data_IF_730371532893
#
_entry.id   IF_730371532893
#
_cell.length_a   1.000
_cell.length_b   1.000
_cell.length_c   1.000
_cell.angle_alpha   90.00
_cell.angle_beta   90.00
_cell.angle_gamma   90.00
#
_symmetry.space_group_name_H-M   'P 1'
#
loop_
_entity.id
_entity.type
_entity.pdbx_description
1 polymer ?
#
# COMPACT_ATOMS: atom_id res chain seq x y z
N UNK A 1 -65.05 -42.27 -13.60
CA UNK A 1 -64.60 -40.90 -14.63
C UNK A 1 -64.54 -40.50 -13.42
N UNK A 2 -62.76 -39.58 -13.04
CA UNK A 2 -62.49 -38.54 -13.19
C UNK A 2 -62.77 -38.08 -11.73
N UNK A 3 -61.62 -36.84 -11.11
CA UNK A 3 -60.57 -36.70 -10.92
C UNK A 3 -59.80 -36.54 -9.94
N UNK A 4 -58.35 -36.65 -9.94
CA UNK A 4 -57.77 -36.25 -8.79
C UNK A 4 -57.36 -35.05 -8.55
N UNK A 5 -57.17 -34.06 -7.43
CA UNK A 5 -56.82 -33.19 -7.65
C UNK A 5 -55.02 -32.77 -6.82
N UNK A 6 -54.39 -33.05 -8.04
CA UNK A 6 -53.15 -32.55 -7.77
C UNK A 6 -52.63 -31.03 -7.06
N UNK A 7 -52.25 -30.92 -5.68
CA UNK A 7 -51.85 -29.58 -5.35
C UNK A 7 -50.20 -29.32 -5.88
N UNK A 8 -50.10 -28.45 -6.75
CA UNK A 8 -48.88 -27.42 -7.10
C UNK A 8 -48.34 -26.31 -5.92
N UNK A 9 -47.44 -26.64 -4.99
CA UNK A 9 -46.40 -26.37 -4.25
C UNK A 9 -45.90 -25.37 -5.55
N UNK A 10 -46.51 -23.98 -5.49
CA UNK A 10 -45.56 -23.07 -6.33
C UNK A 10 -44.26 -22.51 -5.53
N UNK A 11 -43.00 -22.75 -5.60
CA UNK A 11 -42.02 -22.27 -5.05
C UNK A 11 -41.28 -20.77 -5.27
N UNK A 12 -41.86 -20.03 -4.86
CA UNK A 12 -41.26 -18.64 -4.99
C UNK A 12 -39.38 -18.42 -4.71
N UNK A 13 -38.58 -19.19 -5.58
CA UNK A 13 -37.23 -19.12 -5.22
C UNK A 13 -37.18 -17.42 -5.65
N UNK A 14 -36.76 -16.41 -4.10
CA UNK A 14 -36.30 -15.30 -4.04
C UNK A 14 -34.73 -15.17 -4.24
N UNK A 15 -34.40 -15.18 -5.92
CA UNK A 15 -33.31 -14.52 -6.27
C UNK A 15 -32.50 -13.26 -5.80
N UNK A 16 -32.21 -13.48 -4.95
CA UNK A 16 -30.86 -12.41 -3.99
C UNK A 16 -30.28 -11.98 -4.60
N UNK A 17 -30.20 -11.10 -5.34
CA UNK A 17 -29.59 -10.27 -6.18
C UNK A 17 -28.63 -9.95 -5.39
N UNK A 18 -27.56 -10.45 -5.54
CA UNK A 18 -25.76 -9.78 -4.75
C UNK A 18 -25.66 -8.56 -5.68
N UNK A 19 -25.55 -7.67 -4.73
CA UNK A 19 -25.26 -6.27 -5.75
C UNK A 19 -24.25 -6.57 -6.19
N UNK A 20 -23.53 -7.02 -6.70
CA UNK A 20 -21.90 -6.78 -7.45
C UNK A 20 -21.36 -5.50 -6.66
N UNK A 21 -20.93 -5.73 -5.55
CA UNK A 21 -20.31 -4.47 -4.98
C UNK A 21 -19.20 -4.08 -5.53
N UNK A 22 -18.89 -3.16 -6.11
CA UNK A 22 -18.43 -2.08 -7.18
C UNK A 22 -16.83 -1.79 -5.98
N UNK A 23 -16.19 -2.03 -6.72
CA UNK A 23 -14.64 -1.90 -5.91
C UNK A 23 -14.71 -0.23 -5.54
N UNK A 24 -15.20 -0.42 -3.97
CA UNK A 24 -14.82 1.06 -3.68
C UNK A 24 -13.99 1.55 -3.67
N UNK A 25 -13.86 2.97 -4.38
CA UNK A 25 -12.94 3.70 -4.68
C UNK A 25 -12.36 4.09 -3.47
N UNK A 26 -10.60 4.20 -2.81
CA UNK A 26 -10.15 4.82 -2.17
C UNK A 26 -10.44 3.81 -0.53
N UNK A 27 -10.42 2.79 -0.87
CA UNK A 27 -10.17 1.69 0.46
C UNK A 27 -8.96 1.42 0.70
N UNK A 28 -7.85 1.78 -0.06
CA UNK A 28 -6.71 1.36 0.48
C UNK A 28 -5.85 3.02 0.74
N UNK A 29 -5.81 2.55 1.62
CA UNK A 29 -4.44 4.21 2.69
C UNK A 29 -2.75 3.40 2.26
N UNK A 30 -2.32 4.50 2.37
CA UNK A 30 -0.68 4.29 2.22
C UNK A 30 0.03 5.05 3.12
N UNK A 31 1.73 4.36 3.58
CA UNK A 31 2.29 4.95 4.30
C UNK A 31 3.68 4.77 3.81
N UNK A 32 4.47 5.75 4.25
CA UNK A 32 5.64 6.13 3.65
C UNK A 32 6.31 7.28 3.48
N UNK A 33 7.18 7.89 2.16
CA UNK A 33 8.22 8.59 2.52
C UNK A 33 8.02 9.39 0.74
N UNK A 34 8.65 10.36 0.20
CA UNK A 34 8.30 10.43 -0.76
C UNK A 34 8.19 9.79 -2.11
N UNK A 35 8.95 8.48 -2.23
CA UNK A 35 8.94 7.50 -2.68
C UNK A 35 7.83 6.80 -2.83
N UNK A 36 6.94 6.48 -1.63
CA UNK A 36 5.68 6.27 -1.88
C UNK A 36 4.54 7.18 -2.55
N UNK A 37 4.96 8.64 -2.46
CA UNK A 37 4.13 9.96 -3.14
C UNK A 37 4.19 9.58 -4.55
N UNK A 38 5.67 9.30 -4.83
CA UNK A 38 5.67 9.23 -6.37
C UNK A 38 5.19 7.87 -6.87
N UNK A 39 5.02 7.03 -6.20
CA UNK A 39 4.18 5.17 -6.72
C UNK A 39 2.73 6.10 -6.95
N UNK A 40 2.07 7.04 -5.62
CA UNK A 40 0.78 7.32 -5.27
C UNK A 40 0.68 7.88 -6.34
N UNK A 41 1.22 9.10 -6.91
CA UNK A 41 1.32 10.02 -8.22
C UNK A 41 0.96 9.21 -9.68
N UNK A 42 1.80 8.25 -9.24
CA UNK A 42 1.71 7.81 -10.85
C UNK A 42 0.47 6.39 -10.89
N UNK A 43 0.03 5.63 -9.70
CA UNK A 43 -1.27 5.13 -10.03
C UNK A 43 -2.17 5.69 -10.13
N UNK A 44 -2.52 6.67 -9.62
CA UNK A 44 -3.58 7.51 -10.18
C UNK A 44 -3.42 8.02 -11.50
N UNK A 45 -2.60 8.31 -11.74
CA UNK A 45 -1.91 9.03 -13.37
C UNK A 45 -2.35 7.71 -14.69
N UNK A 46 -2.15 6.48 -13.86
CA UNK A 46 -2.32 5.18 -14.49
C UNK A 46 -4.05 4.84 -14.14
N UNK A 47 -5.06 5.85 -13.74
CA UNK A 47 -6.69 5.91 -13.47
C UNK A 47 -6.90 4.90 -12.80
N UNK A 48 -5.49 4.35 -11.55
CA UNK A 48 -6.00 3.62 -10.21
C UNK A 48 -6.71 3.94 -9.51
N UNK A 49 -7.63 3.58 -8.56
CA UNK A 49 -8.97 3.93 -8.16
C UNK A 49 -8.96 3.46 -6.40
N UNK A 50 -8.50 2.33 -5.89
CA UNK A 50 -8.31 2.01 -5.13
C UNK A 50 -7.81 2.37 -3.74
N UNK A 51 -6.49 2.63 -4.26
CA UNK A 51 -5.41 3.48 -3.51
C UNK A 51 -5.88 4.92 -3.33
N UNK A 52 -5.84 5.78 -2.03
CA UNK A 52 -5.59 7.15 -1.64
C UNK A 52 -4.80 7.71 -2.89
N UNK A 53 -4.97 9.13 -3.12
CA UNK A 53 -4.14 9.73 -4.12
C UNK A 53 -3.09 10.73 -3.00
N UNK A 54 -1.91 11.01 -3.62
CA UNK A 54 -1.13 11.55 -2.64
C UNK A 54 -1.41 12.71 -1.89
N UNK A 55 -0.59 12.69 -0.80
CA UNK A 55 -1.37 13.66 0.70
C UNK A 55 0.50 14.15 1.08
N UNK A 56 0.69 14.07 0.76
CA UNK A 56 2.14 15.18 1.08
C UNK A 56 3.24 14.25 2.45
N UNK A 57 3.75 12.91 2.05
CA UNK A 57 4.00 12.27 3.00
C UNK A 57 5.81 12.25 2.68
N UNK A 58 6.44 13.13 2.00
CA UNK A 58 8.06 13.76 2.33
C UNK A 58 8.92 12.62 2.38
N UNK A 59 9.68 13.49 4.16
CA UNK A 59 10.90 12.68 3.98
C UNK A 59 9.87 11.54 5.58
N UNK A 60 8.68 11.24 5.34
CA UNK A 60 8.75 10.43 6.78
C UNK A 60 8.59 8.38 6.65
N UNK A 61 10.34 8.91 7.04
CA UNK A 61 10.65 7.51 7.12
C UNK A 61 10.19 6.72 7.99
N UNK A 62 10.36 5.44 8.30
CA UNK A 62 9.35 4.38 9.16
C UNK A 62 9.76 4.75 10.84
N UNK A 63 10.85 5.65 11.31
CA UNK A 63 10.85 6.71 12.19
C UNK A 63 9.26 7.41 12.51
N UNK A 64 9.34 7.88 11.72
CA UNK A 64 7.72 9.03 11.35
C UNK A 64 6.80 8.43 11.91
N UNK A 65 6.69 7.02 11.96
CA UNK A 65 5.36 6.32 11.63
C UNK A 65 5.67 5.61 12.89
N UNK A 66 6.59 5.37 13.80
CA UNK A 66 6.51 4.65 15.15
C UNK A 66 5.75 5.34 16.04
N UNK A 67 5.62 6.56 16.41
CA UNK A 67 4.57 7.08 17.42
C UNK A 67 3.20 7.48 16.60
N UNK A 68 2.41 7.01 17.44
CA UNK A 68 0.70 7.15 16.80
C UNK A 68 0.41 8.44 17.10
N UNK A 69 1.53 9.66 18.11
CA UNK A 69 0.63 11.15 17.87
C UNK A 69 1.59 11.72 17.14
N UNK A 70 2.16 11.52 15.77
CA UNK A 70 3.34 12.08 15.04
C UNK A 70 2.89 12.62 14.45
N UNK A 71 3.27 13.59 13.20
CA UNK A 71 2.39 14.89 12.40
C UNK A 71 2.10 13.65 11.32
N UNK A 72 2.84 12.39 10.74
CA UNK A 72 2.92 11.66 10.02
C UNK A 72 1.43 10.93 10.11
N UNK A 73 1.20 10.56 11.40
CA UNK A 73 0.00 9.91 11.45
C UNK A 73 -1.28 10.75 11.37
N UNK A 74 -1.29 12.37 12.41
CA UNK A 74 -2.18 13.09 11.85
C UNK A 74 -2.72 13.68 10.17
N UNK A 75 -1.58 13.59 9.35
CA UNK A 75 -2.07 13.67 7.77
C UNK A 75 -2.45 12.31 7.39
N UNK A 76 -1.92 11.35 8.05
CA UNK A 76 -2.89 9.75 7.10
C UNK A 76 -4.64 10.10 7.75
N UNK A 77 -4.47 10.19 9.05
CA UNK A 77 -5.56 10.34 9.81
C UNK A 77 -6.48 11.54 8.99
N UNK A 78 -5.81 12.37 8.49
CA UNK A 78 -6.75 13.69 7.81
C UNK A 78 -7.65 12.92 6.46
N UNK A 79 -6.63 12.08 6.11
CA UNK A 79 -7.14 11.16 4.96
C UNK A 79 -8.23 10.24 5.02
N UNK A 80 -7.73 9.77 6.15
CA UNK A 80 -9.05 9.08 6.73
C UNK A 80 -10.28 9.33 6.95
N UNK A 81 -10.27 10.65 7.65
CA UNK A 81 -11.42 11.26 7.49
C UNK A 81 -12.55 11.73 6.22
N UNK A 82 -11.35 11.79 5.00
CA UNK A 82 -12.14 12.22 3.99
C UNK A 82 -12.66 11.22 2.64
N UNK A 83 -12.03 10.11 3.17
CA UNK A 83 -12.21 8.73 2.63
C UNK A 83 -12.79 7.84 3.38
N UNK A 84 -12.61 7.92 4.52
CA UNK A 84 -13.07 6.81 5.51
C UNK A 84 -11.64 5.83 6.27
N UNK A 85 -11.71 5.41 7.62
CA UNK A 85 -10.82 4.47 7.72
C UNK A 85 -10.63 3.54 6.58
N UNK A 86 -9.53 3.23 5.90
CA UNK A 86 -9.11 2.12 4.96
C UNK A 86 -9.42 0.58 5.65
N UNK A 87 -9.59 -0.38 4.55
CA UNK A 87 -10.01 -1.44 4.70
C UNK A 87 -8.44 -2.45 3.90
N UNK A 88 -7.71 -1.38 3.53
CA UNK A 88 -6.21 -2.06 3.28
C UNK A 88 -5.06 -0.77 3.33
N UNK A 89 -3.95 -0.85 3.60
CA UNK A 89 -3.01 -0.51 4.03
C UNK A 89 -1.66 -0.98 2.92
N UNK A 90 -1.25 0.15 2.53
CA UNK A 90 -0.15 -0.26 1.66
C UNK A 90 1.34 0.66 2.82
N UNK A 91 2.21 -0.13 3.19
CA UNK A 91 3.55 0.35 3.59
C UNK A 91 4.33 0.13 2.45
N UNK A 92 5.05 1.38 2.76
CA UNK A 92 6.15 1.29 2.31
C UNK A 92 7.62 1.62 3.15
N UNK A 93 8.05 0.99 3.30
CA UNK A 93 9.43 0.88 4.01
C UNK A 93 10.43 1.66 3.69
N UNK A 94 10.16 3.07 3.93
CA UNK A 94 11.19 3.84 4.12
C UNK A 94 12.19 4.76 4.79
N UNK A 95 13.59 4.84 4.92
CA UNK A 95 14.55 4.96 5.34
C UNK A 95 15.46 6.11 4.65
N UNK A 96 16.12 6.89 5.95
CA UNK A 96 17.86 7.86 5.41
C UNK A 96 18.81 6.75 5.62
N UNK A 97 20.16 6.51 5.42
CA UNK A 97 21.30 6.09 5.36
C UNK A 97 21.66 6.00 6.75
N UNK A 98 21.38 6.72 7.36
CA UNK A 98 21.64 7.03 8.99
C UNK A 98 20.59 7.11 9.79
N UNK A 99 19.72 6.36 11.10
CA UNK A 99 20.41 5.57 11.10
C UNK A 99 19.63 4.19 9.97
N UNK A 100 18.92 4.21 9.08
CA UNK A 100 18.35 3.27 8.77
C UNK A 100 17.30 2.78 9.19
N UNK A 101 16.87 1.61 8.96
CA UNK A 101 15.61 1.79 10.31
C UNK A 101 16.16 -0.19 10.52
N UNK A 102 15.36 -0.74 12.14
CA UNK A 102 14.92 -2.12 12.38
C UNK A 102 13.77 -2.64 11.81
N UNK A 103 13.89 -3.93 12.56
CA UNK A 103 12.90 -5.02 12.42
C UNK A 103 11.97 -4.74 12.81
N UNK A 104 12.10 -4.12 14.65
CA UNK A 104 11.35 -3.85 15.36
C UNK A 104 10.93 -2.71 15.73
N UNK A 105 11.26 -1.26 14.73
CA UNK A 105 10.58 0.04 14.07
C UNK A 105 9.36 -0.60 13.56
N UNK A 106 9.86 -1.41 12.28
CA UNK A 106 8.84 -2.04 11.31
C UNK A 106 7.63 -2.83 11.81
N UNK A 107 8.27 -3.47 13.02
CA UNK A 107 6.86 -4.30 13.61
C UNK A 107 5.67 -3.28 14.26
N UNK A 108 6.88 -1.70 15.16
CA UNK A 108 6.36 -1.35 15.39
C UNK A 108 5.03 -0.06 14.99
N UNK A 109 5.64 0.21 13.28
CA UNK A 109 5.09 0.95 12.13
C UNK A 109 3.57 -0.09 11.63
N UNK A 110 3.84 -1.16 11.29
CA UNK A 110 2.92 -2.29 11.17
C UNK A 110 1.17 -1.91 12.13
N UNK A 111 2.45 -2.22 13.44
CA UNK A 111 1.27 -2.13 14.20
C UNK A 111 0.21 -1.22 14.88
N UNK A 112 1.43 0.51 14.43
CA UNK A 112 0.17 1.52 14.26
C UNK A 112 -0.84 1.98 13.35
N UNK A 113 0.02 1.38 12.06
CA UNK A 113 -0.85 1.02 10.68
C UNK A 113 -1.97 0.23 11.12
N UNK A 114 -2.50 -0.83 12.08
CA UNK A 114 -3.73 -1.26 12.74
C UNK A 114 -4.65 -0.20 13.33
N UNK A 115 -4.10 0.37 13.72
CA UNK A 115 -5.02 1.40 15.14
C UNK A 115 -5.98 2.35 14.27
N UNK A 116 -5.05 3.15 13.28
CA UNK A 116 -5.46 3.96 12.37
C UNK A 116 -5.98 3.59 10.90
N UNK A 117 -6.24 2.16 10.76
CA UNK A 117 -7.12 1.84 10.10
C UNK A 117 -8.35 0.93 10.57
N UNK A 118 -9.36 0.66 9.14
CA UNK A 118 -10.39 -0.44 9.73
C UNK A 118 -10.24 -1.43 10.60
N UNK A 119 -11.40 -2.13 11.58
CA UNK A 119 -11.08 -3.39 11.93
C UNK A 119 -10.38 -4.67 11.29
N UNK A 120 -9.73 -5.49 11.23
CA UNK A 120 -9.38 -6.21 10.32
C UNK A 120 -8.76 -5.84 8.70
N UNK A 121 -8.41 -4.55 8.34
CA UNK A 121 -7.37 -4.51 7.77
C UNK A 121 -6.60 -5.50 6.79
N UNK A 122 -6.29 -5.47 5.84
CA UNK A 122 -4.88 -5.79 5.27
C UNK A 122 -3.96 -5.48 4.84
N UNK A 123 -2.79 -5.39 5.26
CA UNK A 123 -1.70 -4.58 5.10
C UNK A 123 -0.60 -5.34 4.24
N UNK A 124 -0.80 -4.69 3.30
CA UNK A 124 0.92 -4.81 2.08
C UNK A 124 1.78 -4.45 2.84
N UNK A 125 3.55 -4.65 2.57
CA UNK A 125 4.31 -4.41 2.78
C UNK A 125 5.34 -4.41 2.11
N UNK A 126 6.03 -3.22 1.45
CA UNK A 126 7.19 -3.60 0.33
C UNK A 126 8.20 -2.43 0.64
N UNK A 127 9.37 -2.84 0.38
CA UNK A 127 10.59 -2.01 0.43
C UNK A 127 10.60 -0.12 -0.28
N UNK A 128 11.15 0.55 -0.37
CA UNK A 128 11.50 1.36 -1.45
C UNK A 128 12.39 0.81 -2.51
N UNK A 129 12.02 1.56 -3.59
CA UNK A 129 12.39 1.16 -5.22
C UNK A 129 13.98 0.47 -5.35
N UNK A 130 14.08 -0.52 -5.74
CA UNK A 130 15.46 -0.94 -5.83
C UNK A 130 15.86 -0.47 -7.58
N UNK A 131 16.89 -0.37 -7.43
CA UNK A 131 17.43 0.51 -8.69
C UNK A 131 18.51 -0.19 -9.40
N UNK A 132 17.77 -1.10 -10.52
CA UNK A 132 18.02 -2.67 -11.44
C UNK A 132 19.77 -2.18 -11.60
N UNK A 133 19.51 -1.31 -12.59
CA UNK A 133 20.23 -0.63 -13.76
C UNK A 133 21.23 0.49 -12.81
N UNK A 134 21.26 0.94 -11.92
CA UNK A 134 21.86 1.80 -11.15
C UNK A 134 22.15 1.61 -9.48
N UNK A 135 22.54 1.11 -9.24
CA UNK A 135 22.03 0.04 -7.63
C UNK A 135 22.67 1.13 -6.56
N UNK A 136 22.86 2.50 -6.53
CA UNK A 136 23.75 3.49 -5.92
C UNK A 136 22.79 4.39 -5.87
N UNK A 137 21.61 4.82 -7.11
CA UNK A 137 20.85 5.62 -6.99
C UNK A 137 20.39 6.54 -6.00
N UNK A 138 19.86 5.78 -4.95
CA UNK A 138 18.88 6.89 -4.01
C UNK A 138 20.21 7.08 -2.43
N UNK A 139 20.89 8.36 -2.93
CA UNK A 139 21.72 8.77 -2.15
C UNK A 139 21.28 9.09 -0.51
N UNK A 140 19.61 9.37 -0.68
CA UNK A 140 19.07 9.80 0.76
C UNK A 140 18.96 8.02 1.75
N UNK A 141 18.74 7.26 0.99
CA UNK A 141 19.13 5.88 1.91
C UNK A 141 20.34 5.51 1.77
N UNK A 142 21.44 5.60 1.04
CA UNK A 142 22.39 4.98 0.91
C UNK A 142 22.54 4.15 -0.29
N UNK A 143 23.44 3.35 -0.58
CA UNK A 143 24.05 2.14 -1.66
C UNK A 143 23.32 0.72 -1.10
N UNK A 144 23.27 0.62 0.24
CA UNK A 144 22.36 -0.76 0.81
C UNK A 144 20.90 -0.35 0.96
N UNK A 145 20.51 1.02 1.29
CA UNK A 145 19.16 1.56 1.55
C UNK A 145 17.94 0.78 1.23
N UNK A 146 17.51 1.02 -0.16
CA UNK A 146 16.91 0.14 -1.11
C UNK A 146 16.64 -1.40 -0.64
N UNK A 147 18.11 -2.41 -1.13
CA UNK A 147 18.01 -3.74 -0.21
C UNK A 147 18.06 -4.15 1.08
N UNK A 148 17.99 -2.81 1.87
CA UNK A 148 17.04 -3.18 3.24
C UNK A 148 16.43 -3.25 3.68
N UNK A 149 15.70 -2.13 3.21
CA UNK A 149 14.11 -1.78 2.69
C UNK A 149 13.20 -3.13 2.49
N UNK A 150 13.39 -3.53 1.22
CA UNK A 150 13.24 -4.92 0.97
C UNK A 150 13.36 -6.25 1.59
N UNK A 151 14.28 -6.59 2.13
CA UNK A 151 14.94 -7.77 3.18
C UNK A 151 14.02 -7.14 4.52
N UNK A 152 13.48 -5.97 4.45
CA UNK A 152 12.88 -5.67 6.03
C UNK A 152 11.40 -6.79 5.63
N UNK A 153 10.80 -5.97 4.65
CA UNK A 153 9.69 -5.97 3.87
C UNK A 153 9.74 -7.36 3.86
N UNK A 154 10.38 -8.47 3.47
CA UNK A 154 10.25 -9.75 3.28
C UNK A 154 10.27 -10.49 4.05
N UNK A 155 10.83 -10.04 4.99
CA UNK A 155 10.98 -10.46 6.59
C UNK A 155 9.61 -10.73 7.29
N UNK A 156 8.83 -9.23 7.04
CA UNK A 156 7.96 -8.63 7.77
C UNK A 156 6.07 -10.08 6.67
N UNK A 157 6.46 -10.19 5.84
CA UNK A 157 5.69 -11.29 4.81
C UNK A 157 5.56 -12.22 5.34
N UNK A 158 6.87 -12.95 5.58
CA UNK A 158 7.21 -14.34 6.57
C UNK A 158 6.98 -14.52 7.66
N UNK A 159 7.01 -13.40 8.34
CA UNK A 159 6.12 -13.30 9.85
C UNK A 159 5.23 -13.38 9.91
N UNK A 160 3.78 -14.76 10.25
CA UNK A 160 3.07 -15.71 10.12
C UNK A 160 2.33 -14.05 11.42
N UNK A 161 2.99 -13.92 12.65
CA UNK A 161 2.47 -13.10 13.47
C UNK A 161 2.06 -11.53 13.25
N UNK A 162 2.36 -11.37 12.14
CA UNK A 162 2.29 -10.11 11.43
C UNK A 162 1.14 -9.54 11.18
N UNK A 163 0.21 -10.71 10.32
CA UNK A 163 -0.32 -10.85 9.40
C UNK A 163 -0.35 -9.93 8.31
N UNK A 164 0.74 -9.96 7.80
CA UNK A 164 0.99 -8.78 6.36
C UNK A 164 1.58 -9.22 5.28
N UNK A 165 0.98 -9.08 3.84
CA UNK A 165 1.58 -9.19 2.81
C UNK A 165 2.60 -9.00 1.73
N UNK A 166 3.53 -9.27 1.46
CA UNK A 166 4.51 -8.88 0.73
C UNK A 166 4.04 -9.05 -0.84
N UNK A 167 3.91 -8.49 -1.60
CA UNK A 167 3.47 -8.95 -3.07
C UNK A 167 4.54 -8.55 -3.81
N UNK A 168 5.57 -8.01 -3.35
CA UNK A 168 6.98 -8.10 -4.60
C UNK A 168 7.76 -7.06 -4.63
N UNK A 169 8.89 -6.77 -5.37
CA UNK A 169 9.65 -5.74 -5.76
C UNK A 169 9.16 -4.47 -6.16
N UNK A 170 8.92 -3.16 -5.84
CA UNK A 170 9.25 -2.27 -6.84
C UNK A 170 10.05 -1.63 -7.74
N UNK A 171 10.52 -1.68 -8.98
CA UNK A 171 11.45 -1.17 -9.31
C UNK A 171 12.00 0.59 -10.45
N UNK A 172 12.98 0.86 -10.29
CA UNK A 172 12.34 2.20 -10.66
C UNK A 172 14.01 2.08 -11.66
N UNK A 173 14.19 2.51 -13.18
CA UNK A 173 15.05 2.68 -13.53
C UNK A 173 15.71 3.12 -13.65
N UNK A 174 17.18 3.57 -13.84
CA UNK A 174 18.27 4.66 -14.17
C UNK A 174 17.62 5.72 -15.26
N UNK A 175 16.83 6.01 -16.05
CA UNK A 175 16.11 6.33 -17.27
C UNK A 175 14.80 7.09 -16.58
N UNK A 176 14.48 6.67 -15.49
CA UNK A 176 13.02 6.76 -14.41
C UNK A 176 13.31 7.86 -13.80
N UNK A 177 15.13 8.14 -13.13
CA UNK A 177 14.86 8.88 -11.89
C UNK A 177 15.57 9.95 -12.27
N UNK A 178 15.25 11.00 -11.24
CA UNK A 178 14.87 12.67 -11.33
C UNK A 178 16.55 12.79 -10.47
N UNK A 179 16.51 12.94 -9.19
CA UNK A 179 17.24 13.51 -9.05
C UNK A 179 18.37 12.34 -8.16
N UNK A 180 18.79 11.02 -8.44
CA UNK A 180 19.58 10.14 -7.52
C UNK A 180 18.40 9.55 -6.65
N UNK A 181 17.16 9.54 -6.89
CA UNK A 181 16.41 9.09 -5.64
C UNK A 181 15.01 9.20 -6.24
N UNK A 182 14.58 9.99 -6.31
CA UNK A 182 13.16 10.15 -6.92
C UNK A 182 12.40 9.97 -8.40
N UNK A 183 11.54 9.32 -8.39
CA UNK A 183 11.15 9.19 -9.76
C UNK A 183 10.87 10.37 -10.92
N UNK A 184 10.99 10.73 -12.22
CA UNK A 184 10.62 11.41 -12.41
C UNK A 184 9.43 10.92 -12.98
N UNK A 185 8.64 11.72 -14.43
CA UNK A 185 7.21 11.76 -14.67
C UNK A 185 6.75 10.22 -15.47
N UNK A 186 8.02 9.78 -15.81
CA UNK A 186 8.29 8.66 -16.52
C UNK A 186 8.37 7.08 -15.36
N UNK A 187 9.16 7.72 -14.57
CA UNK A 187 9.47 6.35 -13.61
C UNK A 187 8.07 6.82 -12.81
N UNK A 188 7.24 7.57 -11.88
CA UNK A 188 6.18 7.42 -11.81
C UNK A 188 4.83 7.06 -12.73
N UNK A 189 4.89 7.23 -13.48
CA UNK A 189 4.18 6.41 -14.28
C UNK A 189 4.42 4.71 -14.42
N UNK A 190 5.71 4.31 -14.25
CA UNK A 190 6.13 2.92 -14.48
C UNK A 190 5.85 2.30 -12.98
N UNK A 191 6.15 2.97 -11.65
CA UNK A 191 6.20 2.54 -10.17
C UNK A 191 4.19 2.36 -10.14
N UNK A 192 3.63 3.17 -10.92
CA UNK A 192 2.37 3.21 -10.86
C UNK A 192 2.10 2.64 -11.05
N UNK A 193 2.15 1.58 -12.67
CA UNK A 193 1.74 0.40 -13.16
C UNK A 193 2.43 -0.50 -12.38
N UNK A 194 2.79 -0.99 -12.00
CA UNK A 194 3.40 -1.80 -10.77
C UNK A 194 2.69 -1.59 -9.62
N UNK A 195 2.15 -0.65 -9.17
CA UNK A 195 1.08 -0.79 -8.26
C UNK A 195 -0.21 -1.25 -8.28
N UNK A 196 -0.57 -1.39 -10.12
CA UNK A 196 -1.91 -1.47 -10.81
C UNK A 196 -1.68 -3.17 -10.51
N UNK A 197 -0.61 -3.76 -11.00
CA UNK A 197 -0.27 -4.86 -10.73
C UNK A 197 -0.26 -5.62 -10.08
N UNK A 198 0.01 -5.16 -8.71
CA UNK A 198 -0.25 -5.38 -6.96
C UNK A 198 -1.43 -5.66 -6.71
N UNK A 199 -2.47 -4.50 -7.19
CA UNK A 199 -3.53 -4.17 -6.11
C UNK A 199 -4.67 -3.73 -7.12
N UNK A 200 -3.94 -3.44 -8.33
CA UNK A 200 -5.50 -3.15 -10.00
C UNK A 200 -6.59 -3.69 -9.87
#
# INVERSE_FOLDING_TARGET
MQLIISTLFTGLAGAVAMKRQMPSEHTMGFIGCSMAENVAQGYVANNGKHMWGPYGTSGMVVQSWTNTASSSWKLFDQQATKYGKPSEVWVQICIFQNPGATYGEVQQLIANARQHAAPGAKIWITGQPIYPDNPSSCFLAGSQGPQLTVDLAKRAGADTSLNVTYPGDFKLMKGEVQDGCHANTAGQRSLGKQALAFWG
#
